data_IF_676596646933
#
_entry.id   IF_676596646933
#
_cell.length_a   1.000
_cell.length_b   1.000
_cell.length_c   1.000
_cell.angle_alpha   90.00
_cell.angle_beta   90.00
_cell.angle_gamma   90.00
#
_symmetry.space_group_name_H-M   'P 1'
#
loop_
_entity.id
_entity.type
_entity.pdbx_description
1 polymer ?
#
# COMPACT_ATOMS: atom_id res chain seq x y z
N UNK A 1 -15.66 19.34 -9.07
CA UNK A 1 -16.75 18.63 -8.42
C UNK A 1 -17.24 19.28 -7.28
N UNK A 2 -16.30 20.12 -6.38
CA UNK A 2 -16.29 20.83 -5.60
C UNK A 2 -17.95 22.01 -5.50
N UNK A 3 -17.54 22.61 -6.52
CA UNK A 3 -18.57 24.43 -6.76
C UNK A 3 -20.02 23.02 -7.04
N UNK A 4 -20.48 22.28 -7.53
CA UNK A 4 -21.16 21.18 -7.55
C UNK A 4 -22.39 20.83 -6.49
N UNK A 5 -21.43 19.96 -5.41
CA UNK A 5 -21.60 20.00 -4.34
C UNK A 5 -22.13 20.67 -3.77
N UNK A 6 -21.23 22.30 -3.28
CA UNK A 6 -21.77 23.13 -2.99
C UNK A 6 -23.23 24.00 -3.20
N UNK A 7 -23.24 24.26 -4.30
CA UNK A 7 -24.46 24.77 -5.03
C UNK A 7 -25.39 24.03 -5.79
N UNK A 8 -25.58 22.82 -5.45
CA UNK A 8 -26.91 22.16 -6.32
C UNK A 8 -26.80 20.96 -5.37
N UNK A 9 -25.86 20.15 -4.91
CA UNK A 9 -26.56 18.77 -4.37
C UNK A 9 -26.58 19.23 -2.85
N UNK A 10 -25.98 19.64 -2.17
CA UNK A 10 -26.11 20.31 -0.71
C UNK A 10 -27.39 21.34 -0.51
N UNK A 11 -27.75 21.80 -1.19
CA UNK A 11 -29.29 22.65 -0.99
C UNK A 11 -29.96 21.92 -1.41
N UNK A 12 -29.94 20.95 -2.30
CA UNK A 12 -31.29 19.91 -2.73
C UNK A 12 -31.00 18.76 -1.47
N UNK A 13 -30.37 18.13 -1.00
CA UNK A 13 -30.64 17.61 0.08
C UNK A 13 -30.75 18.10 1.47
N UNK A 14 -30.56 19.45 1.84
CA UNK A 14 -31.38 20.22 2.76
C UNK A 14 -32.73 20.27 2.90
N UNK A 15 -33.28 20.49 1.37
CA UNK A 15 -34.70 20.51 1.48
C UNK A 15 -35.17 19.71 1.51
N UNK A 16 -34.97 18.53 0.76
CA UNK A 16 -35.65 17.47 0.82
C UNK A 16 -35.89 16.32 2.04
N UNK A 17 -34.54 15.97 2.84
CA UNK A 17 -33.71 15.36 4.00
C UNK A 17 -34.65 15.90 5.39
N UNK A 18 -34.86 17.31 4.87
CA UNK A 18 -34.98 17.96 6.22
C UNK A 18 -34.10 18.01 7.54
N UNK A 19 -33.84 19.12 8.20
CA UNK A 19 -32.59 19.21 9.21
C UNK A 19 -31.43 19.75 8.46
N UNK A 20 -30.10 20.55 9.30
CA UNK A 20 -28.88 20.68 8.85
C UNK A 20 -28.30 19.35 8.35
N UNK A 21 -28.25 18.73 7.10
CA UNK A 21 -27.25 17.59 7.05
C UNK A 21 -26.20 17.84 6.96
N UNK A 22 -25.49 18.94 6.52
CA UNK A 22 -24.49 19.55 6.43
C UNK A 22 -23.48 19.62 8.17
N UNK A 23 -24.46 19.95 9.02
CA UNK A 23 -24.00 19.92 10.41
C UNK A 23 -23.57 18.49 10.94
N UNK A 24 -24.39 17.45 10.80
CA UNK A 24 -24.68 16.41 10.55
C UNK A 24 -23.32 15.27 10.27
N UNK A 25 -23.33 15.66 8.91
CA UNK A 25 -22.37 15.07 7.77
C UNK A 25 -20.93 15.78 8.33
N UNK A 26 -20.66 16.98 9.18
CA UNK A 26 -19.96 17.53 9.85
C UNK A 26 -19.53 17.05 11.27
N UNK A 27 -20.64 16.51 12.16
CA UNK A 27 -19.84 16.04 12.94
C UNK A 27 -19.67 14.45 12.93
N UNK A 28 -20.19 13.62 11.69
CA UNK A 28 -19.69 12.47 11.56
C UNK A 28 -18.26 12.85 11.13
N UNK A 29 -17.73 13.34 10.17
CA UNK A 29 -15.97 14.08 9.75
C UNK A 29 -15.66 14.32 10.55
N UNK A 30 -15.76 15.03 12.15
CA UNK A 30 -15.36 15.23 13.01
C UNK A 30 -14.94 14.47 14.20
N UNK A 31 -15.72 13.02 14.12
CA UNK A 31 -15.66 11.81 15.05
C UNK A 31 -14.57 10.86 14.14
N UNK A 32 -15.34 10.86 12.67
CA UNK A 32 -14.23 9.87 12.32
C UNK A 32 -12.45 10.50 11.40
N UNK A 33 -12.16 11.29 11.72
CA UNK A 33 -11.62 11.58 10.84
C UNK A 33 -9.96 11.78 12.24
N UNK A 34 -10.35 12.02 13.37
CA UNK A 34 -9.29 11.09 14.54
C UNK A 34 -9.09 9.76 14.24
N UNK A 35 -9.53 9.27 13.98
CA UNK A 35 -10.13 7.58 14.32
C UNK A 35 -9.19 7.35 13.08
N UNK A 36 -9.50 8.16 11.60
CA UNK A 36 -8.71 7.84 10.66
C UNK A 36 -7.07 8.04 10.48
N UNK A 37 -7.00 9.30 10.60
CA UNK A 37 -5.61 9.57 11.75
C UNK A 37 -4.82 8.47 12.52
N UNK A 38 -5.30 8.31 13.23
CA UNK A 38 -4.76 7.30 14.32
C UNK A 38 -4.94 5.89 13.87
N UNK A 39 -5.54 4.53 12.46
CA UNK A 39 -5.19 3.92 12.27
C UNK A 39 -4.43 3.83 10.77
N UNK A 40 -3.93 5.31 10.25
CA UNK A 40 -2.53 5.77 9.51
C UNK A 40 -1.40 5.93 10.27
N UNK A 41 -1.41 6.43 11.26
CA UNK A 41 -0.57 6.11 12.27
C UNK A 41 0.44 4.63 12.51
N UNK A 42 -0.61 4.14 13.55
CA UNK A 42 -0.41 2.52 13.64
C UNK A 42 0.13 2.39 12.00
N UNK A 43 -0.49 1.73 10.79
CA UNK A 43 -0.01 1.33 9.59
C UNK A 43 1.17 1.83 8.99
N UNK A 44 1.64 3.22 9.17
CA UNK A 44 3.03 3.70 9.56
C UNK A 44 3.34 3.18 9.92
N UNK A 45 3.69 2.59 11.26
CA UNK A 45 4.25 2.00 12.32
C UNK A 45 4.98 0.42 11.94
N UNK A 46 3.60 -0.11 11.54
CA UNK A 46 3.41 -1.52 10.86
C UNK A 46 4.25 -1.78 9.05
N UNK A 47 3.75 -0.49 8.43
CA UNK A 47 5.05 -0.54 7.44
C UNK A 47 6.14 -0.39 7.46
N UNK A 48 6.58 0.39 8.70
CA UNK A 48 8.16 0.18 8.73
C UNK A 48 8.77 -0.87 9.34
N UNK A 49 8.02 -1.24 10.20
CA UNK A 49 7.99 -2.81 11.08
C UNK A 49 8.27 -4.36 9.71
N UNK A 50 7.27 -4.03 8.96
CA UNK A 50 7.19 -5.50 8.09
C UNK A 50 8.09 -4.98 6.78
N UNK A 51 8.75 -3.65 6.23
CA UNK A 51 9.30 -3.62 5.61
C UNK A 51 10.81 -4.32 5.90
N UNK A 52 11.20 -5.31 4.65
CA UNK A 52 12.22 -5.93 4.65
C UNK A 52 14.03 -4.63 3.90
N UNK A 53 14.89 -5.24 4.94
CA UNK A 53 15.42 -4.11 4.72
C UNK A 53 16.14 -4.42 3.44
N UNK A 54 17.26 -2.99 3.23
CA UNK A 54 18.08 -3.12 1.73
C UNK A 54 18.93 -4.51 1.70
N UNK A 55 19.42 -5.01 0.36
CA UNK A 55 20.30 -6.17 0.29
C UNK A 55 19.90 -7.43 0.23
N UNK A 56 18.74 -7.47 1.32
CA UNK A 56 17.63 -8.58 0.83
C UNK A 56 17.56 -9.36 -0.45
N UNK A 57 18.17 -10.48 -0.48
CA UNK A 57 18.10 -11.21 -1.98
C UNK A 57 16.58 -11.79 -2.24
N UNK A 58 16.55 -11.49 -3.54
CA UNK A 58 14.75 -12.11 -3.78
C UNK A 58 14.68 -12.91 -5.10
N UNK A 59 14.86 -14.51 -5.12
CA UNK A 59 15.23 -14.79 -6.15
C UNK A 59 14.23 -14.78 -7.36
N UNK A 60 14.57 -15.44 -8.47
CA UNK A 60 13.61 -15.37 -9.59
C UNK A 60 12.60 -13.90 -9.89
N UNK A 61 12.88 -13.10 -9.25
CA UNK A 61 12.04 -11.91 -9.98
C UNK A 61 12.83 -10.97 -10.82
N UNK A 62 11.79 -10.68 -11.64
CA UNK A 62 11.69 -10.03 -12.95
C UNK A 62 12.92 -8.53 -12.81
N UNK A 63 13.75 -8.39 -13.66
CA UNK A 63 14.26 -7.39 -13.31
C UNK A 63 15.14 -6.61 -11.76
N UNK A 64 15.08 -8.10 -11.14
CA UNK A 64 15.61 -7.61 -9.43
C UNK A 64 16.27 -8.30 -8.62
N UNK A 65 17.52 -9.00 -8.47
CA UNK A 65 17.89 -10.25 -7.65
C UNK A 65 17.88 -9.94 -6.27
N UNK A 66 17.69 -7.91 -5.74
CA UNK A 66 18.34 -7.76 -4.48
C UNK A 66 17.34 -6.37 -4.25
N UNK A 67 16.78 -6.28 -2.76
CA UNK A 67 16.02 -4.93 -2.46
C UNK A 67 17.10 -4.16 -2.72
N UNK A 68 17.04 -2.87 -3.55
CA UNK A 68 17.85 -1.66 -3.91
C UNK A 68 18.46 -1.12 -2.46
N UNK A 69 19.54 -0.97 -1.90
CA UNK A 69 19.91 0.10 -1.10
C UNK A 69 19.22 1.51 -1.22
N UNK A 70 19.43 2.36 -0.37
CA UNK A 70 19.52 3.39 -0.36
C UNK A 70 20.76 3.89 -1.20
N UNK A 71 21.87 3.61 -1.40
CA UNK A 71 23.02 4.27 -1.91
C UNK A 71 22.91 5.23 -3.02
N UNK A 72 23.07 6.32 -2.90
CA UNK A 72 23.23 7.54 -3.69
C UNK A 72 24.58 6.67 -4.34
N UNK A 73 24.91 6.54 -5.41
CA UNK A 73 25.48 6.38 -6.78
C UNK A 73 25.89 7.12 -7.20
N UNK A 74 27.01 8.07 -7.06
CA UNK A 74 27.26 8.92 -7.72
C UNK A 74 27.24 8.81 -9.60
N UNK A 75 26.76 7.81 -9.71
CA UNK A 75 26.65 7.47 -11.10
C UNK A 75 25.13 7.99 -11.25
N UNK A 76 24.93 8.54 -12.51
CA UNK A 76 23.68 8.91 -13.15
C UNK A 76 23.14 7.06 -13.90
N UNK A 77 22.49 6.34 -13.66
CA UNK A 77 21.85 5.53 -14.57
C UNK A 77 20.87 6.12 -15.45
N UNK A 78 21.74 5.69 -16.88
CA UNK A 78 20.25 6.00 -17.92
C UNK A 78 19.11 5.86 -17.73
N UNK A 79 18.70 4.66 -17.21
CA UNK A 79 17.40 4.32 -16.81
C UNK A 79 16.85 4.48 -15.40
N UNK A 80 16.08 5.15 -15.25
CA UNK A 80 15.76 5.44 -13.65
C UNK A 80 15.39 3.54 -12.94
N UNK A 81 16.28 3.58 -11.97
CA UNK A 81 15.79 2.12 -11.19
C UNK A 81 14.76 1.59 -11.06
N UNK A 82 14.56 0.18 -11.39
CA UNK A 82 13.37 0.35 -10.81
C UNK A 82 13.04 -0.38 -9.01
N UNK A 83 11.68 1.08 -8.65
CA UNK A 83 11.66 0.82 -7.13
C UNK A 83 11.13 -0.18 -6.66
N UNK A 84 11.92 -1.09 -5.59
CA UNK A 84 11.36 -2.41 -4.97
C UNK A 84 11.10 -1.87 -3.60
N UNK A 85 9.50 -2.42 -3.47
CA UNK A 85 9.16 -2.87 -1.76
C UNK A 85 9.12 -4.04 -1.46
N UNK A 86 10.10 -4.62 -0.43
CA UNK A 86 9.52 -5.85 -0.24
C UNK A 86 9.22 -5.93 1.62
N UNK A 87 7.76 -6.58 1.64
CA UNK A 87 7.43 -7.01 2.96
C UNK A 87 7.45 -8.59 3.62
N UNK A 88 7.63 -8.81 4.68
CA UNK A 88 7.41 -9.91 5.42
C UNK A 88 5.56 -10.20 5.26
N UNK A 89 5.60 -10.82 4.00
CA UNK A 89 3.80 -11.53 4.02
C UNK A 89 2.98 -11.91 4.67
N UNK A 90 3.94 -13.12 5.18
CA UNK A 90 3.24 -13.54 6.82
C UNK A 90 2.79 -13.08 7.98
N UNK A 91 3.34 -12.22 8.07
CA UNK A 91 3.10 -11.00 9.50
C UNK A 91 2.20 -9.76 8.91
N UNK A 92 2.60 -9.38 7.37
CA UNK A 92 1.40 -8.58 6.79
C UNK A 92 -0.30 -9.21 6.61
N UNK A 93 -0.14 -10.63 6.41
CA UNK A 93 -1.63 -11.60 6.28
C UNK A 93 -2.01 -11.27 7.50
N UNK A 94 -1.10 -11.59 8.65
CA UNK A 94 -1.76 -11.55 9.97
C UNK A 94 -2.21 -9.96 10.71
N UNK A 95 -1.72 -9.04 10.15
CA UNK A 95 -2.62 -7.80 10.36
C UNK A 95 -3.94 -7.98 10.59
N UNK A 96 -4.66 -7.02 11.02
CA UNK A 96 -5.96 -6.55 11.12
C UNK A 96 -6.83 -6.15 9.87
N UNK A 97 -7.54 -6.37 9.46
CA UNK A 97 -7.63 -6.19 7.74
C UNK A 97 -7.69 -4.09 7.84
N UNK A 98 -8.19 -3.96 8.79
CA UNK A 98 -8.16 -2.32 8.14
C UNK A 98 -6.41 -1.45 8.35
N UNK A 99 -5.67 -2.43 9.15
CA UNK A 99 -4.41 -2.42 8.95
C UNK A 99 -3.66 -2.55 8.00
N UNK A 100 -4.14 -3.88 7.28
CA UNK A 100 -3.30 -4.15 6.05
C UNK A 100 -3.51 -3.47 5.04
N UNK A 101 -4.70 -3.47 4.66
CA UNK A 101 -4.92 -2.63 3.55
C UNK A 101 -4.35 -1.20 3.22
N UNK A 102 -4.19 -0.04 4.48
CA UNK A 102 -3.34 0.84 4.44
C UNK A 102 -2.15 0.53 4.65
N UNK A 103 -1.08 -0.09 5.16
CA UNK A 103 -0.47 -0.70 4.84
C UNK A 103 0.40 -1.18 3.43
N UNK A 104 -0.32 -1.86 2.71
CA UNK A 104 -0.51 -2.38 1.19
C UNK A 104 -1.12 -0.91 0.23
N UNK A 105 -1.63 -0.15 0.75
CA UNK A 105 -1.83 0.87 -0.12
C UNK A 105 -0.31 1.78 0.22
N UNK A 106 0.16 2.02 1.50
CA UNK A 106 1.28 2.63 1.46
C UNK A 106 2.22 2.19 0.94
N UNK A 107 2.87 0.51 0.39
CA UNK A 107 4.16 0.11 0.29
C UNK A 107 3.88 0.14 -1.33
N UNK A 108 2.37 0.71 -1.99
CA UNK A 108 2.11 0.84 -3.63
C UNK A 108 2.08 2.03 -3.80
N UNK A 109 1.93 3.54 -3.20
CA UNK A 109 2.71 4.62 -3.13
C UNK A 109 4.08 4.58 -2.80
N UNK A 110 4.71 3.97 -2.12
CA UNK A 110 6.37 4.02 -1.88
C UNK A 110 6.44 3.27 -3.11
N UNK A 111 6.50 2.44 -4.34
CA UNK A 111 6.90 1.97 -5.19
C UNK A 111 6.71 3.22 -6.04
N UNK A 112 5.47 3.83 -6.05
CA UNK A 112 5.00 4.84 -7.26
C UNK A 112 4.68 6.01 -7.08
N UNK A 113 4.26 6.51 -5.90
CA UNK A 113 4.18 7.94 -6.12
C UNK A 113 2.32 7.55 -5.90
N UNK A 114 1.77 6.75 -6.17
CA UNK A 114 0.03 6.40 -6.75
C UNK A 114 -0.32 6.03 -5.62
N UNK A 115 -1.51 6.12 -5.58
CA UNK A 115 -2.74 5.31 -4.29
C UNK A 115 -3.50 4.28 -4.92
N UNK A 116 -3.58 2.75 -4.95
CA UNK A 116 -4.03 2.42 -5.88
C UNK A 116 -5.54 2.39 -5.41
N UNK A 117 -6.77 1.71 -6.56
CA UNK A 117 -7.96 2.13 -6.75
C UNK A 117 -8.31 0.65 -5.92
N UNK A 118 -9.35 1.18 -4.93
CA UNK A 118 -10.22 0.12 -4.13
C UNK A 118 -10.41 -1.77 -4.73
N UNK A 119 -10.81 -1.95 -5.85
CA UNK A 119 -10.50 -2.67 -5.75
C UNK A 119 -8.75 -3.83 -6.37
N UNK A 120 -8.22 -2.68 -6.55
CA UNK A 120 -6.96 -3.40 -6.80
C UNK A 120 -5.88 -3.70 -5.54
N UNK A 121 -6.19 -2.88 -4.52
CA UNK A 121 -6.27 -2.88 -3.49
C UNK A 121 -6.49 -4.15 -3.01
N UNK A 122 -7.60 -4.42 -3.40
CA UNK A 122 -8.40 -5.57 -2.62
C UNK A 122 -7.77 -6.61 -3.33
N UNK A 123 -7.62 -6.90 -4.49
CA UNK A 123 -7.00 -7.69 -5.60
C UNK A 123 -5.82 -8.07 -4.47
N UNK A 124 -5.04 -7.08 -4.28
CA UNK A 124 -3.79 -7.24 -3.43
C UNK A 124 -3.85 -7.62 -2.35
N UNK A 125 -4.86 -7.39 -0.82
CA UNK A 125 -4.92 -7.82 -0.14
C UNK A 125 -5.38 -9.08 -0.47
N UNK A 126 -5.85 -9.46 -0.99
CA UNK A 126 -6.62 -11.29 -1.42
C UNK A 126 -4.86 -12.20 -1.86
N UNK A 127 -4.50 -11.35 -2.47
CA UNK A 127 -3.00 -12.17 -3.13
C UNK A 127 -2.38 -12.17 -1.84
N UNK A 128 -2.45 -11.35 -0.73
CA UNK A 128 -1.85 -11.64 0.36
C UNK A 128 -1.96 -12.61 1.36
N UNK A 129 -3.27 -12.53 1.64
CA UNK A 129 -4.27 -13.22 2.25
C UNK A 129 -3.96 -14.74 1.57
N UNK A 130 -4.01 -15.51 0.60
CA UNK A 130 -4.36 -16.50 -0.02
C UNK A 130 -3.35 -17.25 -0.79
N UNK A 131 -3.20 -18.60 -0.45
CA UNK A 131 -2.33 -18.69 -0.96
C UNK A 131 -2.32 -19.56 -2.33
N UNK A 132 -3.33 -19.49 -2.87
CA UNK A 132 -3.78 -20.24 -4.36
C UNK A 132 -3.43 -19.37 -5.88
N UNK A 133 -3.33 -18.24 -5.92
CA UNK A 133 -3.22 -17.46 -6.88
C UNK A 133 -1.94 -17.56 -7.70
N UNK A 134 -2.37 -18.37 -9.07
CA UNK A 134 -0.73 -18.71 -9.76
C UNK A 134 -0.66 -17.26 -10.55
N UNK A 135 0.54 -16.49 -10.16
CA UNK A 135 0.99 -15.33 -11.14
C UNK A 135 1.04 -13.86 -10.34
N UNK A 136 1.90 -12.85 -10.42
CA UNK A 136 2.02 -11.83 -10.11
C UNK A 136 0.40 -10.92 -9.87
N UNK A 137 0.02 -10.52 -9.34
CA UNK A 137 -0.96 -8.99 -9.22
C UNK A 137 -0.32 -7.64 -10.18
N UNK A 138 -0.89 -6.91 -11.12
CA UNK A 138 -0.73 -5.97 -11.42
C UNK A 138 -1.63 -5.19 -11.15
N UNK A 139 -0.63 -3.79 -10.43
CA UNK A 139 -0.98 -2.63 -10.03
C UNK A 139 -1.21 -1.70 -11.07
N UNK A 140 -1.84 -0.44 -10.77
CA UNK A 140 -1.76 1.01 -11.63
C UNK A 140 -0.62 1.13 -11.63
N UNK A 141 0.48 2.05 -12.74
CA UNK A 141 0.81 2.66 -13.24
C UNK A 141 2.49 2.17 -13.01
N UNK A 142 2.27 0.44 -13.71
CA UNK A 142 3.30 -0.45 -13.87
C UNK A 142 3.85 -1.15 -12.66
N UNK A 143 3.34 -1.07 -11.61
CA UNK A 143 3.94 -1.72 -10.51
C UNK A 143 3.36 -3.35 -10.31
N UNK A 144 4.30 -4.65 -9.97
CA UNK A 144 3.94 -6.14 -9.79
C UNK A 144 4.03 -6.39 -9.04
N UNK A 145 3.07 -6.95 -8.30
CA UNK A 145 3.09 -7.43 -7.20
C UNK A 145 3.39 -8.95 -7.10
N UNK A 146 4.28 -9.28 -6.64
CA UNK A 146 5.27 -10.85 -6.33
C UNK A 146 4.74 -11.59 -4.98
N UNK A 147 5.07 -12.80 -5.17
CA UNK A 147 5.40 -13.24 -3.66
C UNK A 147 6.46 -14.32 -3.83
N UNK A 148 7.78 -14.02 -2.63
CA UNK A 148 8.75 -15.23 -2.60
C UNK A 148 8.76 -15.84 -1.66
N UNK A 149 9.27 -17.29 -1.32
CA UNK A 149 9.44 -17.83 -0.58
C UNK A 149 10.90 -18.23 -0.14
N UNK A 150 10.99 -18.29 1.49
CA UNK A 150 12.43 -18.28 1.72
C UNK A 150 13.40 -17.10 1.62
N UNK A 151 12.96 -16.05 1.50
CA UNK A 151 13.94 -15.28 1.60
C UNK A 151 14.32 -14.71 3.09
N UNK A 152 15.74 -14.31 3.18
CA UNK A 152 16.64 -14.90 4.10
C UNK A 152 15.87 -12.94 5.00
N UNK A 153 15.56 -12.90 5.78
CA UNK A 153 15.49 -11.55 6.96
C UNK A 153 16.54 -11.36 7.52
N UNK A 154 17.65 -10.47 7.17
CA UNK A 154 19.14 -10.64 7.75
C UNK A 154 18.67 -9.87 9.32
N UNK A 155 17.92 -9.26 9.61
CA UNK A 155 17.49 -9.06 11.07
C UNK A 155 16.96 -9.95 12.13
N UNK A 156 16.28 -11.07 11.64
CA UNK A 156 16.16 -12.17 12.44
C UNK A 156 17.13 -13.45 12.29
N UNK A 157 17.44 -13.58 11.15
CA UNK A 157 18.33 -14.40 10.32
C UNK A 157 17.31 -15.65 10.03
N UNK A 158 16.22 -15.75 10.03
CA UNK A 158 14.99 -16.37 9.88
C UNK A 158 14.76 -16.48 8.07
N UNK A 159 14.05 -17.53 7.58
CA UNK A 159 13.49 -17.48 6.47
C UNK A 159 12.19 -17.02 6.30
N UNK A 160 11.45 -15.72 5.47
CA UNK A 160 9.98 -16.00 5.53
C UNK A 160 9.68 -15.42 4.31
N UNK A 161 8.38 -15.27 4.23
CA UNK A 161 7.94 -15.40 2.74
C UNK A 161 7.70 -13.64 2.72
N UNK A 162 8.15 -12.98 1.55
CA UNK A 162 8.60 -12.31 0.68
C UNK A 162 6.81 -11.45 0.41
N UNK A 163 6.27 -10.28 0.18
CA UNK A 163 5.76 -9.96 -0.78
C UNK A 163 6.31 -8.81 -1.58
N UNK A 164 6.66 -8.55 -2.67
CA UNK A 164 7.44 -7.81 -3.41
C UNK A 164 6.62 -7.14 -4.52
N UNK A 165 6.99 -5.80 -4.39
CA UNK A 165 6.33 -4.29 -5.34
C UNK A 165 7.20 -4.01 -5.74
N UNK A 166 7.23 -3.98 -7.15
CA UNK A 166 8.23 -3.62 -8.59
C UNK A 166 7.76 -2.49 -9.14
N UNK A 167 8.32 -1.12 -9.82
CA UNK A 167 7.78 -0.54 -10.50
C UNK A 167 8.50 -1.01 -11.63
N UNK A 168 7.95 -1.18 -12.73
CA UNK A 168 8.60 -1.57 -14.42
C UNK A 168 8.95 -0.25 -14.98
N UNK A 169 9.32 0.75 -14.60
CA UNK A 169 9.29 1.88 -15.58
C UNK A 169 10.86 1.94 -16.12
#
# INVERSE_FOLDING_TARGET
MRARIRHTILPFLQEHLGGDVALSLARTAAVAGPDAEYLDALAAAEYARLKLPAGVHLPDIPGADTVPGNHSTDAVPEEPAPVIIALNRAETAALHPALRMRVLALATRAAQGENPGFERLQALDEFVAEHATAGPVQLPGHVSAYRRRRVQDPRTGTRVDALVLISQR
#
